data_IF_549240258491
#
_entry.id   IF_549240258491
#
_cell.length_a   1.000
_cell.length_b   1.000
_cell.length_c   1.000
_cell.angle_alpha   90.00
_cell.angle_beta   90.00
_cell.angle_gamma   90.00
#
_symmetry.space_group_name_H-M   'P 1'
#
loop_
_entity.id
_entity.type
_entity.pdbx_description
1 polymer ?
#
# COMPACT_ATOMS: atom_id res chain seq x y z
N UNK A 1 2.22 -8.37 12.67
CA UNK A 1 3.03 -7.11 12.22
C UNK A 1 1.76 -5.85 13.10
N UNK A 2 2.76 -4.92 13.70
CA UNK A 2 2.10 -3.97 14.33
C UNK A 2 2.36 -2.62 13.00
N UNK A 3 1.59 -2.77 12.35
CA UNK A 3 1.17 -1.68 11.06
C UNK A 3 -0.24 -0.72 11.40
N UNK A 4 0.16 0.50 10.96
CA UNK A 4 -1.05 1.41 11.23
C UNK A 4 -2.27 0.71 10.75
N UNK A 5 -3.34 0.35 11.29
CA UNK A 5 -4.94 0.20 10.53
C UNK A 5 -5.76 1.12 10.52
N UNK A 6 -5.44 1.99 10.88
CA UNK A 6 -6.42 3.36 10.85
C UNK A 6 -5.79 3.70 9.09
N UNK A 7 -4.21 3.62 9.21
CA UNK A 7 -3.85 4.39 7.90
C UNK A 7 -4.06 3.34 6.84
N UNK A 8 -4.08 1.97 7.40
CA UNK A 8 -4.48 0.77 5.94
C UNK A 8 -5.64 1.10 5.98
N UNK A 9 -7.05 1.19 6.71
CA UNK A 9 -7.90 1.66 6.73
C UNK A 9 -8.68 2.90 5.13
N UNK A 10 -7.60 3.71 5.73
CA UNK A 10 -7.83 5.08 4.62
C UNK A 10 -7.25 4.67 3.29
N UNK A 11 -5.88 4.12 3.10
CA UNK A 11 -5.40 3.25 1.65
C UNK A 11 -6.56 2.50 1.01
N UNK A 12 -7.19 1.57 2.05
CA UNK A 12 -8.36 0.40 1.11
C UNK A 12 -9.85 1.59 0.69
N UNK A 13 -9.93 2.27 1.33
CA UNK A 13 -10.84 3.02 0.96
C UNK A 13 -10.40 3.81 -0.57
N UNK A 14 -9.36 4.52 -0.03
CA UNK A 14 -9.01 5.18 -1.43
C UNK A 14 -9.33 4.62 -2.73
N UNK A 15 -8.49 2.94 -2.72
CA UNK A 15 -8.77 2.23 -3.45
C UNK A 15 -9.62 1.41 -4.01
N UNK A 16 -10.59 1.45 -2.96
CA UNK A 16 -12.05 1.08 -3.02
C UNK A 16 -12.29 0.89 -4.45
N UNK A 17 -12.41 1.56 -5.06
CA UNK A 17 -13.40 1.72 -6.91
C UNK A 17 -12.47 1.22 -7.95
N UNK A 18 -10.96 0.43 -7.53
CA UNK A 18 -10.20 -0.13 -8.52
C UNK A 18 -10.56 -1.54 -8.29
N UNK A 19 -10.92 -2.03 -9.73
CA UNK A 19 -10.99 -3.72 -9.74
C UNK A 19 -9.32 -4.69 -9.41
N UNK A 20 -9.70 -5.18 -8.81
CA UNK A 20 -7.80 -6.39 -8.42
C UNK A 20 -7.20 -5.69 -8.01
N UNK A 21 -7.83 -5.15 -6.80
CA UNK A 21 -6.67 -4.65 -5.54
C UNK A 21 -6.57 -5.90 -4.57
N UNK A 22 -5.77 -6.04 -3.85
CA UNK A 22 -5.33 -7.61 -3.40
C UNK A 22 -4.52 -6.97 -2.23
N UNK A 23 -4.61 -7.26 -1.02
CA UNK A 23 -3.37 -7.43 0.10
C UNK A 23 -2.96 -8.23 0.44
N UNK A 24 -1.48 -7.86 0.80
CA UNK A 24 -0.90 -8.40 0.95
C UNK A 24 0.17 -7.94 2.36
N UNK A 25 0.74 -8.82 3.32
CA UNK A 25 1.52 -8.74 4.17
C UNK A 25 3.04 -8.88 3.36
N UNK A 26 3.69 -7.61 3.70
CA UNK A 26 4.82 -7.76 3.16
C UNK A 26 5.64 -6.03 4.18
N UNK A 27 7.03 -6.17 3.68
CA UNK A 27 7.47 -4.63 4.32
C UNK A 27 7.38 -4.67 5.44
N UNK A 28 7.20 -5.45 6.42
CA UNK A 28 7.08 -5.33 7.92
C UNK A 28 5.11 -4.75 8.13
N UNK A 29 4.53 -4.60 7.36
CA UNK A 29 3.27 -4.21 7.47
C UNK A 29 2.13 -4.45 5.91
N UNK A 30 1.39 -3.97 5.63
CA UNK A 30 0.29 -4.32 4.45
C UNK A 30 0.65 -3.54 2.77
N UNK A 31 1.07 -4.33 2.21
CA UNK A 31 0.91 -4.06 0.94
C UNK A 31 -0.32 -4.22 0.01
N UNK A 32 -1.15 -3.27 -0.89
CA UNK A 32 -1.96 -3.09 -1.89
C UNK A 32 -1.32 -2.90 -3.13
N UNK A 33 -1.99 -4.54 -4.12
CA UNK A 33 -1.53 -5.07 -5.08
C UNK A 33 -2.65 -4.53 -6.33
N UNK A 34 -2.36 -3.98 -7.02
CA UNK A 34 -3.31 -3.34 -8.09
C UNK A 34 -3.03 -4.64 -9.38
N UNK A 35 -4.26 -5.40 -9.63
CA UNK A 35 -3.53 -6.58 -10.86
C UNK A 35 -2.49 -7.35 -10.74
N UNK A 36 -2.25 -7.22 -9.68
CA UNK A 36 -0.89 -7.97 -8.69
C UNK A 36 0.62 -7.06 -9.05
N UNK A 37 -0.02 -6.19 -9.29
CA UNK A 37 1.63 -4.95 -9.09
C UNK A 37 1.25 -3.98 -7.77
N UNK A 38 2.18 -3.99 -6.94
CA UNK A 38 2.62 -3.20 -6.10
C UNK A 38 1.93 -1.78 -6.25
N UNK A 39 1.12 -0.89 -5.82
CA UNK A 39 0.79 -0.06 -5.98
C UNK A 39 1.35 1.51 -4.59
N UNK A 40 1.08 0.47 -3.55
CA UNK A 40 0.76 1.45 -2.36
C UNK A 40 1.36 0.50 -1.02
N UNK A 41 2.21 0.06 -0.04
CA UNK A 41 1.99 0.16 1.12
C UNK A 41 2.12 0.85 2.45
N UNK A 42 1.24 0.36 3.50
CA UNK A 42 1.86 0.77 4.64
C UNK A 42 2.62 0.00 5.67
N UNK A 43 3.95 0.28 5.46
CA UNK A 43 5.29 -0.07 6.00
C UNK A 43 5.22 0.21 7.32
N UNK A 44 5.42 -1.14 8.66
CA UNK A 44 5.25 -0.42 10.06
C UNK A 44 4.72 0.53 10.81
N UNK A 45 5.14 0.69 11.66
CA UNK A 45 4.54 2.37 12.70
C UNK A 45 3.93 3.30 12.41
N UNK A 46 4.64 3.54 10.78
CA UNK A 46 4.54 4.81 10.58
C UNK A 46 4.72 5.52 9.04
N UNK A 47 4.94 4.24 8.07
CA UNK A 47 5.55 4.53 6.45
C UNK A 47 4.77 4.49 5.52
N UNK A 48 4.38 5.34 4.82
CA UNK A 48 3.99 4.47 3.62
C UNK A 48 4.70 4.91 2.54
N UNK A 49 4.77 4.02 1.58
CA UNK A 49 5.60 3.60 0.38
C UNK A 49 4.63 3.64 -0.91
N UNK A 50 5.30 4.34 -1.75
CA UNK A 50 4.40 4.18 -3.33
C UNK A 50 5.15 3.54 -4.03
N UNK A 51 4.86 2.74 -5.30
CA UNK A 51 5.23 2.68 -6.16
C UNK A 51 5.37 4.04 -7.30
N UNK A 52 7.12 4.45 -7.18
CA UNK A 52 6.96 5.81 -8.11
C UNK A 52 7.93 5.29 -9.55
N UNK A 53 7.71 5.57 -10.45
CA UNK A 53 8.31 5.66 -11.57
C UNK A 53 10.23 6.36 -11.19
N UNK A 54 10.84 5.80 -11.79
CA UNK A 54 12.18 5.84 -11.23
C UNK A 54 12.62 7.96 -11.85
N UNK A 55 12.27 7.69 -13.22
CA UNK A 55 12.27 9.49 -13.51
C UNK A 55 11.60 10.59 -12.75
N UNK A 56 10.73 9.79 -11.82
CA UNK A 56 9.75 10.73 -10.64
C UNK A 56 10.42 10.79 -9.22
N UNK A 57 11.32 10.13 -9.06
CA UNK A 57 11.83 9.67 -8.01
C UNK A 57 13.08 11.00 -7.66
N UNK A 58 12.99 11.78 -6.57
CA UNK A 58 14.30 12.83 -6.44
C UNK A 58 14.62 12.22 -5.74
#
# INVERSE_FOLDING_TARGET
MSYDQELAGRVRAALSTDRGVTEKAMFGGLAFLVDGAMAVAVAGQDGLMVRSDPARAD
#
